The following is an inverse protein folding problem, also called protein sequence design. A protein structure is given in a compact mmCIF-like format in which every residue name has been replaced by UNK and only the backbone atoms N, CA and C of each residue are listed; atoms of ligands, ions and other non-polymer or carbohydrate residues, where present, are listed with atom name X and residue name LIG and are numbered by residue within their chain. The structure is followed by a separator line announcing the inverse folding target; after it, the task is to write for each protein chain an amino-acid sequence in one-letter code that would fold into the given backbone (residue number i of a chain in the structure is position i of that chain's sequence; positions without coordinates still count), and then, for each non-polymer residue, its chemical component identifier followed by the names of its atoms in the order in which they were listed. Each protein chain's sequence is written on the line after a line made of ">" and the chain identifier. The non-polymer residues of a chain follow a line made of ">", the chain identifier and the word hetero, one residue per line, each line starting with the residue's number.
data_IF_819206345538
#
_entry.id   IF_819206345538
#
_cell.length_a   1.000
_cell.length_b   1.000
_cell.length_c   1.000
_cell.angle_alpha   90.00
_cell.angle_beta   90.00
_cell.angle_gamma   90.00
#
_symmetry.space_group_name_H-M   'P 1'
#
loop_
_entity.id
_entity.type
_entity.pdbx_description
1 polymer ?
#
# COMPACT_ATOMS: atom_id res chain seq x y z
N UNK A 1 -76.02 5.88 43.61
CA UNK A 1 -75.99 6.70 45.21
C UNK A 1 -76.11 8.27 45.22
N UNK A 2 -76.64 8.79 46.33
CA UNK A 2 -77.03 10.21 46.17
C UNK A 2 -75.90 11.06 45.74
N UNK A 3 -76.42 12.21 45.09
CA UNK A 3 -74.84 13.36 45.10
C UNK A 3 -75.37 13.99 46.61
N UNK A 4 -74.20 14.84 46.64
CA UNK A 4 -74.21 15.98 48.13
C UNK A 4 -75.32 17.08 47.66
N UNK A 5 -75.60 17.06 46.74
CA UNK A 5 -77.12 17.71 45.89
C UNK A 5 -78.37 18.03 46.44
N UNK A 6 -78.41 16.11 46.03
CA UNK A 6 -79.69 15.19 46.34
C UNK A 6 -79.81 15.33 48.14
N UNK A 7 -78.34 15.03 48.72
CA UNK A 7 -78.32 15.04 49.74
C UNK A 7 -79.22 16.39 50.86
N UNK A 8 -78.65 17.59 50.03
CA UNK A 8 -78.80 18.67 50.96
C UNK A 8 -80.44 19.23 50.82
N UNK A 9 -81.14 18.90 49.15
CA UNK A 9 -82.15 19.25 48.98
C UNK A 9 -83.53 18.28 49.56
N UNK A 10 -83.00 17.34 50.11
CA UNK A 10 -83.77 16.43 50.74
C UNK A 10 -84.61 16.93 52.29
N UNK A 11 -85.80 17.32 51.75
CA UNK A 11 -86.89 17.68 52.66
C UNK A 11 -87.63 16.31 53.50
N UNK A 12 -87.41 16.38 55.20
CA UNK A 12 -88.66 15.62 55.38
C UNK A 12 -90.05 16.09 56.17
N UNK A 13 -91.19 14.98 55.94
CA UNK A 13 -92.12 15.44 56.33
C UNK A 13 -92.25 15.63 57.79
N UNK A 14 -92.88 16.65 58.60
CA UNK A 14 -93.15 17.65 60.25
C UNK A 14 -94.19 15.78 60.80
N UNK A 15 -93.48 15.49 61.45
CA UNK A 15 -93.95 14.28 62.39
C UNK A 15 -94.93 15.08 63.54
N UNK A 16 -96.61 14.74 63.46
CA UNK A 16 -97.40 14.82 64.31
C UNK A 16 -97.11 14.76 65.14
N UNK A 17 -96.49 13.92 66.39
CA UNK A 17 -96.23 13.61 67.58
C UNK A 17 -95.03 12.78 68.30
N UNK A 18 -93.88 13.52 69.05
CA UNK A 18 -92.70 12.55 68.94
C UNK A 18 -91.46 12.58 68.17
N UNK A 19 -91.59 13.10 66.87
CA UNK A 19 -90.55 12.74 65.86
C UNK A 19 -89.04 13.68 66.60
N UNK A 20 -88.73 13.58 65.62
CA UNK A 20 -86.98 14.41 65.91
C UNK A 20 -86.97 15.74 65.54
N UNK A 21 -86.14 16.62 66.46
CA UNK A 21 -86.33 18.25 66.02
C UNK A 21 -85.54 18.10 65.24
N UNK A 22 -86.31 19.27 63.87
CA UNK A 22 -85.81 19.45 62.77
C UNK A 22 -84.83 20.32 62.89
N UNK A 23 -84.56 21.27 63.78
CA UNK A 23 -83.33 22.14 63.73
C UNK A 23 -81.46 21.16 63.63
N UNK A 24 -81.99 20.30 64.75
CA UNK A 24 -81.00 19.10 65.12
C UNK A 24 -80.78 18.75 63.77
N UNK A 25 -81.86 18.07 63.09
CA UNK A 25 -81.39 17.31 61.72
C UNK A 25 -80.91 18.02 60.72
N UNK A 26 -81.31 19.76 60.73
CA UNK A 26 -80.73 19.98 59.50
C UNK A 26 -79.14 20.21 59.86
N UNK A 27 -79.30 20.39 61.24
CA UNK A 27 -77.55 21.02 61.57
C UNK A 27 -76.73 19.46 61.42
N UNK A 28 -77.45 18.43 61.40
CA UNK A 28 -76.29 17.07 61.00
C UNK A 28 -76.77 16.94 59.53
N UNK A 29 -77.60 17.15 58.72
CA UNK A 29 -77.59 17.56 57.02
C UNK A 29 -76.44 18.41 56.94
N UNK A 30 -76.25 19.59 57.19
CA UNK A 30 -74.99 20.24 56.69
C UNK A 30 -73.77 19.60 57.16
N UNK A 31 -73.52 19.27 58.22
CA UNK A 31 -72.38 18.36 58.50
C UNK A 31 -71.93 17.28 57.38
N UNK A 32 -73.18 16.10 57.34
CA UNK A 32 -73.09 15.21 56.32
C UNK A 32 -72.89 15.51 54.83
N UNK A 33 -73.05 16.22 54.43
CA UNK A 33 -73.53 16.91 53.10
C UNK A 33 -72.04 17.61 52.81
N UNK A 34 -71.61 18.63 53.51
CA UNK A 34 -70.02 19.00 53.76
C UNK A 34 -68.89 17.56 53.96
N UNK A 35 -69.36 16.54 54.57
CA UNK A 35 -68.19 15.24 54.92
C UNK A 35 -68.97 14.55 53.05
N UNK A 36 -69.93 14.38 52.57
CA UNK A 36 -69.88 13.98 51.51
C UNK A 36 -69.29 14.12 50.58
N UNK A 37 -69.45 15.44 50.43
CA UNK A 37 -68.91 16.32 49.29
C UNK A 37 -67.55 16.26 49.29
N UNK A 38 -67.32 16.15 50.13
CA UNK A 38 -65.35 16.05 50.27
C UNK A 38 -65.09 14.69 49.90
N UNK A 39 -65.63 13.71 50.59
CA UNK A 39 -65.07 12.38 49.97
C UNK A 39 -65.74 12.41 48.32
N UNK A 40 -66.71 12.51 48.17
CA UNK A 40 -67.53 12.90 46.39
C UNK A 40 -66.05 13.16 46.08
N UNK A 41 -65.96 14.61 45.63
CA UNK A 41 -64.83 14.92 45.20
C UNK A 41 -63.35 13.90 44.96
N UNK A 42 -63.28 13.78 46.20
CA UNK A 42 -61.84 12.84 46.69
C UNK A 42 -62.13 11.68 45.51
N UNK A 43 -62.87 11.11 45.61
CA UNK A 43 -63.50 9.94 44.61
C UNK A 43 -63.25 10.23 43.46
N UNK A 44 -63.72 11.19 42.64
CA UNK A 44 -63.69 11.54 41.49
C UNK A 44 -62.29 11.73 41.07
N UNK A 45 -61.30 12.50 41.81
CA UNK A 45 -60.19 12.51 41.86
C UNK A 45 -59.16 11.47 41.96
N UNK A 46 -59.53 10.74 42.65
CA UNK A 46 -58.61 9.26 42.80
C UNK A 46 -59.33 8.30 41.28
N UNK A 47 -60.29 8.16 40.85
CA UNK A 47 -60.61 7.49 39.73
C UNK A 47 -60.25 8.25 38.43
N UNK A 48 -59.92 9.94 38.58
CA UNK A 48 -59.33 10.43 37.79
C UNK A 48 -57.45 9.77 37.29
N UNK A 49 -57.27 10.02 38.60
CA UNK A 49 -55.99 9.93 39.14
C UNK A 49 -55.49 7.77 38.47
N UNK A 50 -56.32 7.34 38.69
CA UNK A 50 -56.49 6.04 38.37
C UNK A 50 -56.60 5.60 36.73
N UNK A 51 -57.75 6.51 35.99
CA UNK A 51 -57.66 6.21 34.85
C UNK A 51 -55.95 6.90 34.06
N UNK A 52 -55.58 7.83 34.60
CA UNK A 52 -54.61 8.37 34.27
C UNK A 52 -53.57 7.17 34.10
N UNK A 53 -52.97 6.75 35.43
CA UNK A 53 -52.33 5.59 35.61
C UNK A 53 -52.27 4.15 34.85
N UNK A 54 -53.95 3.85 34.67
CA UNK A 54 -53.88 3.07 33.51
C UNK A 54 -53.48 3.30 32.37
N UNK A 55 -53.89 4.37 31.57
CA UNK A 55 -53.70 4.85 29.97
C UNK A 55 -51.97 4.89 30.46
N UNK A 56 -51.14 4.99 31.18
CA UNK A 56 -49.96 5.25 31.07
C UNK A 56 -49.35 3.65 31.22
N UNK A 57 -49.41 3.06 31.84
CA UNK A 57 -49.21 1.66 31.82
C UNK A 57 -49.65 0.61 30.72
N UNK A 58 -50.44 0.72 29.69
CA UNK A 58 -50.90 0.79 28.23
C UNK A 58 -50.21 1.31 27.35
N UNK A 59 -49.69 2.87 27.39
CA UNK A 59 -48.79 3.20 26.69
C UNK A 59 -47.22 2.53 27.15
N UNK A 60 -46.82 2.36 28.04
CA UNK A 60 -45.53 1.49 28.52
C UNK A 60 -45.50 0.33 27.50
N UNK A 61 -46.75 -0.96 28.44
CA UNK A 61 -47.03 -1.83 27.53
C UNK A 61 -46.51 -1.52 25.79
N UNK A 62 -47.46 -1.27 25.11
CA UNK A 62 -47.59 -0.44 23.76
C UNK A 62 -45.68 -0.47 23.33
N UNK A 63 -45.12 0.54 23.93
CA UNK A 63 -43.85 0.45 23.98
C UNK A 63 -42.48 -0.21 24.25
N UNK A 64 -43.23 -0.88 24.99
CA UNK A 64 -42.24 -2.23 25.34
C UNK A 64 -42.31 -3.24 24.28
N UNK A 65 -43.44 -3.50 23.90
CA UNK A 65 -43.51 -4.42 22.79
C UNK A 65 -42.61 -4.02 21.22
N UNK A 66 -43.17 -2.28 21.14
CA UNK A 66 -42.83 -2.44 19.84
C UNK A 66 -40.79 -2.32 19.76
N UNK A 67 -40.16 -1.97 21.01
CA UNK A 67 -39.10 -2.46 22.03
C UNK A 67 -38.82 -3.64 21.19
N UNK A 68 -39.44 -4.49 21.31
CA UNK A 68 -39.41 -6.03 22.08
C UNK A 68 -39.19 -6.40 20.31
N UNK A 69 -40.27 -5.86 19.50
CA UNK A 69 -40.07 -5.99 17.70
C UNK A 69 -39.26 -5.62 17.20
N UNK A 70 -38.48 -4.21 17.53
CA UNK A 70 -37.30 -3.87 17.38
C UNK A 70 -36.40 -4.61 17.47
N UNK A 71 -36.44 -4.92 18.39
CA UNK A 71 -34.68 -5.40 18.79
C UNK A 71 -35.00 -7.44 18.36
N UNK A 72 -36.08 -7.90 17.75
CA UNK A 72 -36.12 -8.92 17.26
C UNK A 72 -35.95 -8.56 15.70
N UNK A 73 -35.97 -7.73 15.17
CA UNK A 73 -36.02 -7.16 13.84
C UNK A 73 -34.44 -6.79 13.84
N UNK A 74 -33.89 -6.06 14.79
CA UNK A 74 -32.49 -5.98 14.57
C UNK A 74 -31.69 -7.32 14.77
N UNK A 75 -32.11 -8.15 15.33
CA UNK A 75 -31.23 -9.46 15.69
C UNK A 75 -31.70 -10.37 14.43
N UNK A 76 -32.79 -10.89 13.81
CA UNK A 76 -32.58 -11.52 12.33
C UNK A 76 -31.64 -10.32 11.59
N UNK A 77 -31.89 -9.14 11.14
CA UNK A 77 -30.77 -8.33 10.58
C UNK A 77 -28.91 -8.84 10.63
N UNK A 78 -28.58 -8.83 11.99
CA UNK A 78 -27.52 -9.20 12.21
C UNK A 78 -27.15 -10.73 11.60
N UNK A 79 -28.13 -11.48 12.29
CA UNK A 79 -27.72 -12.88 11.84
C UNK A 79 -27.82 -12.83 10.03
N UNK A 80 -29.19 -12.54 9.51
CA UNK A 80 -28.77 -12.39 8.43
C UNK A 80 -27.84 -11.60 7.33
N UNK A 81 -27.32 -10.45 7.93
CA UNK A 81 -26.23 -10.28 7.57
C UNK A 81 -24.87 -10.98 7.60
N UNK A 82 -24.85 -11.50 8.88
CA UNK A 82 -23.70 -12.50 9.23
C UNK A 82 -23.59 -14.00 7.89
N UNK A 83 -24.57 -14.16 7.83
CA UNK A 83 -25.08 -15.65 6.94
C UNK A 83 -24.89 -14.94 5.36
N UNK A 84 -25.04 -13.61 4.95
CA UNK A 84 -24.97 -12.97 3.49
C UNK A 84 -23.13 -13.21 3.35
N UNK A 85 -22.74 -12.26 4.45
CA UNK A 85 -21.04 -11.99 4.64
C UNK A 85 -20.25 -13.34 4.38
N UNK A 86 -21.10 -14.62 5.54
CA UNK A 86 -20.24 -15.73 5.25
C UNK A 86 -20.11 -16.62 3.67
N UNK A 87 -21.55 -16.21 3.43
CA UNK A 87 -22.18 -16.75 1.80
C UNK A 87 -20.80 -16.31 1.03
N UNK A 88 -21.13 -14.90 1.33
CA UNK A 88 -20.36 -14.22 -0.03
C UNK A 88 -18.54 -14.61 -0.10
N UNK A 89 -17.65 -14.85 0.61
CA UNK A 89 -16.76 -15.11 1.36
C UNK A 89 -16.32 -16.87 0.92
N UNK A 90 -17.54 -17.58 0.64
CA UNK A 90 -17.41 -18.85 0.85
C UNK A 90 -17.52 -19.16 -1.17
N UNK A 91 -18.05 -17.77 -1.55
CA UNK A 91 -18.24 -17.90 -3.13
C UNK A 91 -17.22 -16.99 -3.74
N UNK A 92 -16.76 -16.09 -2.58
CA UNK A 92 -15.11 -15.59 -3.22
C UNK A 92 -13.76 -16.94 -2.86
N UNK A 93 -13.75 -17.53 -2.24
CA UNK A 93 -13.33 -18.65 -1.72
C UNK A 93 -13.12 -19.44 -3.03
N UNK A 94 -14.33 -19.66 -3.35
CA UNK A 94 -14.64 -21.08 -4.66
C UNK A 94 -14.24 -20.00 -5.90
N UNK A 95 -14.58 -18.88 -6.33
CA UNK A 95 -14.23 -18.60 -7.42
C UNK A 95 -12.56 -18.26 -7.40
N UNK A 96 -11.86 -18.37 -6.70
CA UNK A 96 -10.79 -17.72 -6.59
C UNK A 96 -10.01 -19.05 -6.62
N UNK A 97 -10.22 -20.10 -5.88
CA UNK A 97 -9.55 -21.58 -6.53
C UNK A 97 -9.94 -21.81 -7.42
N UNK A 98 -11.38 -21.69 -8.30
CA UNK A 98 -11.57 -22.07 -9.48
C UNK A 98 -10.78 -21.43 -10.67
N UNK A 99 -10.38 -19.99 -10.62
CA UNK A 99 -9.35 -19.55 -11.38
C UNK A 99 -7.87 -19.77 -11.00
N UNK A 100 -7.45 -20.00 -9.78
CA UNK A 100 -6.11 -20.78 -9.69
C UNK A 100 -6.20 -22.22 -10.40
N UNK A 101 -6.81 -22.91 -10.25
CA UNK A 101 -6.73 -24.13 -10.56
C UNK A 101 -7.40 -23.88 -12.71
N UNK A 102 -7.49 -22.66 -12.85
CA UNK A 102 -7.57 -22.65 -14.30
C UNK A 102 -6.40 -22.24 -14.87
N UNK A 103 -5.78 -21.37 -14.03
CA UNK A 103 -4.26 -20.50 -14.30
C UNK A 103 -3.50 -21.72 -14.30
N UNK A 104 -3.44 -22.03 -12.69
CA UNK A 104 -2.60 -24.07 -13.11
C UNK A 104 -2.46 -24.51 -14.20
N UNK A 105 -3.71 -24.94 -14.60
CA UNK A 105 -4.38 -25.22 -15.83
C UNK A 105 -3.36 -25.30 -17.25
N UNK A 106 -3.34 -23.75 -17.38
CA UNK A 106 -2.96 -23.27 -18.65
C UNK A 106 -1.70 -23.26 -18.51
N UNK A 107 -0.81 -22.70 -17.52
CA UNK A 107 0.52 -22.28 -17.14
C UNK A 107 1.37 -23.61 -17.42
N UNK A 108 0.50 -25.26 -16.82
CA UNK A 108 0.66 -25.80 -17.10
C UNK A 108 0.73 -26.54 -18.69
N UNK A 109 -0.19 -26.66 -19.61
CA UNK A 109 -0.06 -26.55 -21.06
C UNK A 109 1.10 -25.74 -21.65
N UNK A 110 1.00 -24.40 -21.09
CA UNK A 110 2.12 -23.96 -22.17
C UNK A 110 3.54 -24.22 -21.46
N UNK A 111 3.67 -24.65 -20.40
CA UNK A 111 4.92 -25.10 -20.10
C UNK A 111 5.13 -26.41 -20.72
N UNK A 112 4.77 -27.42 -20.89
CA UNK A 112 4.64 -28.44 -21.53
C UNK A 112 4.66 -28.38 -23.27
N UNK A 113 3.75 -27.17 -23.46
CA UNK A 113 4.22 -26.47 -24.83
C UNK A 113 5.80 -26.21 -24.99
N UNK A 114 6.25 -25.64 -24.56
CA UNK A 114 7.62 -25.11 -24.22
C UNK A 114 8.70 -26.10 -24.48
N UNK A 115 8.18 -26.74 -23.36
CA UNK A 115 9.49 -28.00 -23.07
C UNK A 115 9.49 -28.87 -24.44
N UNK A 116 8.44 -29.05 -25.33
CA UNK A 116 8.32 -29.61 -26.53
C UNK A 116 9.19 -29.23 -27.34
N UNK A 117 8.78 -27.68 -27.51
CA UNK A 117 9.41 -26.82 -28.72
C UNK A 117 10.78 -26.68 -28.55
N UNK A 118 11.38 -26.67 -27.25
CA UNK A 118 12.84 -26.86 -26.43
C UNK A 118 13.65 -27.97 -27.06
N UNK A 119 12.68 -29.38 -26.91
CA UNK A 119 13.55 -30.45 -27.14
C UNK A 119 13.50 -30.55 -28.77
N UNK A 120 12.37 -30.14 -29.80
CA UNK A 120 12.23 -30.28 -30.87
C UNK A 120 13.95 -29.27 -31.60
N UNK A 121 13.73 -28.31 -30.80
CA UNK A 121 14.85 -27.51 -31.09
C UNK A 121 16.46 -27.72 -31.25
N UNK A 122 16.53 -28.31 -29.63
CA UNK A 122 17.54 -29.24 -29.55
C UNK A 122 17.72 -30.31 -30.36
N UNK A 123 16.88 -31.15 -31.21
CA UNK A 123 16.88 -32.23 -31.77
C UNK A 123 17.75 -31.87 -33.34
N UNK A 124 16.86 -30.64 -33.49
CA UNK A 124 17.12 -29.86 -34.68
C UNK A 124 18.56 -29.37 -35.07
N UNK A 125 19.42 -28.77 -33.94
CA UNK A 125 20.46 -28.14 -33.41
C UNK A 125 21.49 -29.72 -33.54
N UNK A 126 21.07 -30.30 -33.26
CA UNK A 126 22.01 -31.81 -32.76
C UNK A 126 21.64 -32.17 -34.09
N UNK A 127 20.60 -32.71 -35.37
CA UNK A 127 21.23 -32.84 -36.33
C UNK A 127 21.35 -32.21 -37.22
N UNK A 128 21.85 -30.69 -37.02
CA UNK A 128 22.81 -29.66 -37.78
C UNK A 128 23.77 -30.03 -37.50
N UNK A 129 24.71 -29.99 -36.40
CA UNK A 129 26.12 -30.25 -35.83
C UNK A 129 26.20 -31.88 -36.58
N UNK A 130 25.65 -32.56 -36.84
CA UNK A 130 25.84 -34.10 -37.47
C UNK A 130 25.91 -33.66 -38.58
N UNK A 131 24.92 -32.78 -39.11
CA UNK A 131 25.26 -32.57 -40.97
C UNK A 131 26.82 -31.92 -41.06
N UNK A 132 27.03 -30.81 -40.46
CA UNK A 132 28.14 -30.32 -40.37
C UNK A 132 29.45 -30.94 -40.09
N UNK A 133 29.30 -31.73 -39.49
CA UNK A 133 30.64 -32.85 -39.16
C UNK A 133 30.99 -33.53 -40.13
N UNK A 134 29.60 -34.60 -40.85
CA UNK A 134 30.21 -35.35 -41.96
C UNK A 134 30.16 -34.29 -43.61
N UNK A 135 29.78 -33.09 -43.67
CA UNK A 135 30.49 -31.94 -44.23
C UNK A 135 31.95 -32.04 -44.20
N UNK A 136 32.15 -32.09 -43.02
CA UNK A 136 34.06 -31.37 -42.66
C UNK A 136 34.68 -33.07 -42.84
N UNK A 137 34.08 -33.71 -42.41
CA UNK A 137 34.37 -35.27 -42.88
C UNK A 137 35.09 -35.59 -44.76
N UNK A 138 33.45 -34.85 -45.45
CA UNK A 138 33.98 -35.11 -46.88
C UNK A 138 34.45 -33.82 -47.38
N UNK A 139 34.54 -32.86 -47.16
CA UNK A 139 35.94 -31.98 -47.25
C UNK A 139 37.27 -32.63 -46.98
N UNK A 140 38.09 -33.00 -45.87
CA UNK A 140 38.81 -33.91 -45.19
C UNK A 140 39.20 -35.24 -46.61
N UNK A 141 37.77 -35.66 -47.16
CA UNK A 141 38.08 -36.72 -48.16
C UNK A 141 38.25 -36.18 -49.41
N UNK A 142 37.75 -35.01 -49.67
CA UNK A 142 38.10 -34.60 -51.18
C UNK A 142 40.03 -34.37 -50.88
N UNK A 143 40.23 -33.17 -49.52
CA UNK A 143 41.43 -32.51 -49.88
C UNK A 143 42.69 -33.88 -49.48
N UNK A 144 42.04 -35.23 -48.97
CA UNK A 144 42.83 -36.45 -49.26
C UNK A 144 43.36 -37.18 -50.47
N UNK A 145 42.60 -36.75 -51.50
CA UNK A 145 42.38 -36.83 -53.23
C UNK A 145 43.21 -36.22 -53.83
N UNK A 146 42.76 -34.25 -53.31
CA UNK A 146 43.69 -33.14 -53.85
C UNK A 146 44.92 -33.34 -53.77
N UNK A 147 45.61 -34.12 -52.58
CA UNK A 147 47.25 -34.49 -51.95
C UNK A 147 47.31 -35.35 -52.79
N UNK A 148 46.86 -36.63 -53.03
CA UNK A 148 47.20 -37.39 -53.87
C UNK A 148 47.64 -37.15 -54.90
N UNK A 149 47.30 -35.88 -55.59
CA UNK A 149 47.41 -35.61 -57.09
C UNK A 149 48.47 -34.81 -57.43
N UNK A 150 48.89 -34.09 -55.99
CA UNK A 150 50.40 -33.38 -55.36
C UNK A 150 51.57 -33.78 -55.10
N UNK A 151 53.04 -33.71 -56.52
CA UNK A 151 54.04 -34.11 -55.86
C UNK A 151 54.83 -33.66 -54.38
N UNK A 152 55.25 -34.43 -53.72
CA UNK A 152 55.51 -34.04 -52.48
C UNK A 152 56.59 -33.34 -51.91
N UNK A 153 57.10 -32.29 -53.04
CA UNK A 153 58.12 -31.35 -52.74
C UNK A 153 57.51 -29.94 -52.40
N UNK A 154 56.23 -29.42 -52.59
CA UNK A 154 55.44 -28.90 -52.28
C UNK A 154 54.90 -28.38 -50.78
N UNK A 155 55.51 -28.60 -49.97
CA UNK A 155 55.47 -28.27 -48.60
C UNK A 155 55.40 -26.99 -48.18
N UNK A 156 54.06 -26.12 -48.18
CA UNK A 156 54.58 -24.75 -48.40
C UNK A 156 55.54 -24.60 -46.24
N UNK A 157 56.19 -24.18 -46.69
CA UNK A 157 57.55 -23.66 -45.66
C UNK A 157 56.58 -23.05 -44.83
N UNK A 158 56.94 -23.43 -43.71
CA UNK A 158 56.10 -22.16 -42.32
C UNK A 158 56.70 -20.71 -42.66
N UNK A 159 55.97 -19.80 -42.77
CA UNK A 159 56.47 -18.75 -43.65
C UNK A 159 57.20 -17.89 -41.91
N UNK A 160 58.43 -17.83 -42.65
CA UNK A 160 59.61 -17.33 -41.44
C UNK A 160 59.18 -15.97 -40.85
N UNK A 161 58.14 -15.40 -41.13
CA UNK A 161 57.47 -13.64 -40.64
C UNK A 161 56.62 -14.39 -39.78
N UNK A 162 56.09 -15.28 -39.62
CA UNK A 162 54.75 -15.89 -38.24
C UNK A 162 55.88 -16.30 -37.16
N UNK A 163 56.76 -16.98 -37.48
CA UNK A 163 57.94 -16.98 -36.07
C UNK A 163 58.45 -16.07 -35.40
N UNK A 164 58.92 -14.90 -36.41
CA UNK A 164 59.60 -13.97 -36.02
C UNK A 164 58.50 -12.80 -35.80
N UNK A 165 57.46 -12.82 -36.33
CA UNK A 165 56.27 -12.20 -34.95
C UNK A 165 55.95 -12.68 -33.67
N UNK A 166 55.82 -13.87 -33.72
CA UNK A 166 55.84 -14.45 -32.43
C UNK A 166 57.04 -13.85 -31.12
N UNK A 167 58.42 -14.12 -31.85
CA UNK A 167 59.28 -14.04 -31.14
C UNK A 167 59.38 -12.09 -30.84
N UNK A 168 59.25 -11.64 -31.46
CA UNK A 168 58.67 -10.20 -31.49
C UNK A 168 57.66 -9.61 -30.51
N UNK A 169 56.45 -10.67 -30.44
CA UNK A 169 55.79 -10.54 -29.28
C UNK A 169 56.21 -10.79 -27.90
N UNK A 170 56.65 -11.71 -28.04
CA UNK A 170 57.47 -12.25 -26.79
C UNK A 170 58.52 -11.49 -26.26
N UNK A 171 59.01 -10.30 -27.26
CA UNK A 171 60.48 -9.68 -26.63
C UNK A 171 59.85 -7.90 -26.44
N UNK A 172 58.81 -7.83 -26.87
CA UNK A 172 57.91 -6.97 -26.26
C UNK A 172 57.09 -6.79 -25.26
N UNK A 173 56.37 -8.05 -24.73
CA UNK A 173 55.85 -8.31 -23.53
C UNK A 173 57.09 -8.13 -22.25
N UNK A 174 58.52 -8.89 -22.97
CA UNK A 174 59.33 -8.55 -21.57
C UNK A 174 59.61 -7.43 -21.62
N UNK A 175 59.87 -6.79 -22.55
CA UNK A 175 60.39 -4.93 -22.32
C UNK A 175 59.34 -4.12 -21.86
N UNK A 176 57.86 -5.09 -21.60
CA UNK A 176 57.07 -4.19 -21.20
C UNK A 176 56.90 -4.29 -19.52
N UNK A 177 57.32 -5.55 -19.20
CA UNK A 177 57.13 -5.71 -17.87
C UNK A 177 58.76 -5.76 -17.60
N UNK A 178 59.76 -5.16 -18.10
CA UNK A 178 61.19 -5.08 -17.57
C UNK A 178 60.73 -2.97 -17.32
N UNK A 179 60.51 -2.68 -17.57
CA UNK A 179 59.84 -0.92 -18.10
C UNK A 179 58.99 -0.53 -16.86
N UNK A 180 57.95 -1.73 -16.50
CA UNK A 180 56.92 -1.44 -15.60
C UNK A 180 57.89 -1.84 -14.41
N UNK A 181 58.88 -2.44 -14.04
CA UNK A 181 59.75 -3.01 -12.98
C UNK A 181 60.80 -1.77 -12.86
N UNK A 182 61.37 -1.17 -13.78
CA UNK A 182 61.76 -0.23 -13.22
C UNK A 182 61.51 1.47 -13.11
N UNK A 183 60.09 1.55 -13.88
CA UNK A 183 59.38 2.66 -13.20
C UNK A 183 58.56 2.82 -11.67
N UNK A 184 58.59 1.28 -11.39
CA UNK A 184 58.31 0.84 -10.01
C UNK A 184 58.92 1.23 -8.90
N UNK A 185 60.52 0.97 -9.57
CA UNK A 185 61.58 1.51 -8.87
C UNK A 185 62.02 2.45 -8.38
N UNK A 186 61.84 3.23 -9.57
CA UNK A 186 61.92 4.93 -9.56
C UNK A 186 60.76 5.46 -8.66
N UNK A 187 59.80 5.27 -8.79
CA UNK A 187 58.84 5.42 -7.80
C UNK A 187 58.81 5.17 -6.43
N UNK A 188 59.24 3.95 -6.02
CA UNK A 188 59.80 3.72 -4.94
C UNK A 188 60.92 4.73 -4.07
N UNK A 189 62.31 4.84 -5.22
CA UNK A 189 63.24 5.55 -5.15
C UNK A 189 62.90 7.21 -4.99
N UNK A 190 61.71 7.75 -5.57
CA UNK A 190 61.95 9.31 -5.34
C UNK A 190 60.71 9.16 -3.88
N UNK A 191 59.82 8.83 -3.63
CA UNK A 191 59.21 8.53 -2.73
C UNK A 191 60.42 8.51 -1.12
N UNK A 192 61.15 8.05 -1.03
CA UNK A 192 62.03 7.73 -0.20
C UNK A 192 63.39 9.09 -0.57
N UNK A 193 63.63 9.50 -1.34
CA UNK A 193 64.22 10.68 -1.43
C UNK A 193 63.30 11.94 -0.61
N UNK A 194 62.17 12.10 -0.74
CA UNK A 194 61.23 13.25 -0.41
C UNK A 194 61.24 13.11 1.01
N UNK A 195 61.56 11.78 1.94
CA UNK A 195 61.25 12.17 3.18
C UNK A 195 62.30 12.85 4.32
N UNK A 196 62.99 13.35 3.78
CA UNK A 196 64.87 14.08 4.14
C UNK A 196 64.62 15.70 3.60
N UNK A 197 64.12 16.77 4.21
CA UNK A 197 64.59 18.20 4.41
C UNK A 197 63.29 19.09 4.62
N UNK A 198 63.75 19.82 5.31
CA UNK A 198 62.30 20.87 5.71
C UNK A 198 62.58 22.06 5.30
N UNK A 199 61.03 23.38 4.48
CA UNK A 199 60.72 24.26 4.75
C UNK A 199 61.54 25.57 4.20
N UNK A 200 61.42 26.61 3.59
CA UNK A 200 60.42 27.64 4.00
C UNK A 200 60.37 28.93 3.03
N UNK A 201 60.23 30.09 2.87
CA UNK A 201 59.59 31.12 2.72
C UNK A 201 59.38 31.19 1.06
N UNK A 202 58.13 32.24 0.63
CA UNK A 202 57.95 33.43 0.62
C UNK A 202 58.46 34.27 -0.76
N UNK A 203 57.21 34.85 -1.30
CA UNK A 203 57.44 36.05 -1.67
C UNK A 203 57.26 36.90 -3.66
N UNK A 204 56.23 36.88 -3.71
CA UNK A 204 55.76 37.60 -4.73
C UNK A 204 56.04 37.59 -5.95
N UNK A 205 54.54 37.16 -6.63
CA UNK A 205 54.19 37.94 -8.22
C UNK A 205 54.41 38.44 -9.08
N UNK A 206 54.58 38.61 -10.18
CA UNK A 206 54.55 39.55 -11.35
C UNK A 206 53.65 38.93 -12.70
N UNK A 207 52.49 39.73 -12.86
CA UNK A 207 51.51 39.91 -13.98
C UNK A 207 52.27 40.15 -16.07
N UNK A 208 51.42 40.53 -16.89
CA UNK A 208 50.12 39.63 -16.94
C UNK A 208 50.59 39.11 -18.50
N UNK A 209 49.78 38.72 -19.11
CA UNK A 209 49.76 38.33 -20.88
C UNK A 209 48.89 38.76 -21.84
N UNK A 210 48.99 39.28 -22.77
CA UNK A 210 48.17 40.07 -23.84
C UNK A 210 48.24 39.09 -24.70
N UNK A 211 46.33 38.64 -25.14
CA UNK A 211 46.33 39.18 -26.50
C UNK A 211 46.09 38.41 -27.42
N UNK A 212 44.66 37.65 -28.09
CA UNK A 212 44.27 38.07 -28.96
C UNK A 212 44.98 36.86 -30.25
N UNK A 213 44.24 36.38 -31.25
CA UNK A 213 42.92 36.81 -32.00
C UNK A 213 42.82 35.42 -32.60
N UNK A 214 41.49 34.94 -32.95
CA UNK A 214 40.21 34.57 -33.55
C UNK A 214 40.19 33.89 -34.61
N UNK A 215 39.02 32.92 -34.38
CA UNK A 215 38.24 32.98 -35.67
C UNK A 215 36.94 32.85 -35.66
N UNK A 216 35.89 33.72 -35.55
CA UNK A 216 34.64 34.24 -36.10
C UNK A 216 33.80 33.09 -36.70
N UNK A 217 32.09 32.82 -37.04
CA UNK A 217 31.18 33.36 -36.54
C UNK A 217 30.04 32.19 -36.02
N UNK A 218 28.90 32.65 -35.41
CA UNK A 218 27.82 33.66 -36.02
C UNK A 218 27.02 33.63 -34.71
N UNK A 219 25.84 34.66 -34.24
CA UNK A 219 25.25 35.14 -33.74
C UNK A 219 24.35 34.39 -33.32
N UNK A 220 23.16 34.65 -32.41
CA UNK A 220 21.95 35.34 -31.73
C UNK A 220 22.02 35.31 -30.85
N UNK A 221 21.27 36.29 -29.97
CA UNK A 221 20.55 36.74 -28.73
C UNK A 221 21.05 36.17 -27.33
N UNK A 222 21.22 37.60 -26.70
CA UNK A 222 21.80 37.58 -25.20
C UNK A 222 20.59 39.22 -25.07
N UNK A 223 20.17 39.42 -24.34
CA UNK A 223 21.08 39.13 -22.40
C UNK A 223 20.11 39.83 -20.98
N UNK A 224 20.52 39.51 -19.93
CA UNK A 224 21.07 38.95 -18.77
C UNK A 224 20.84 38.95 -17.75
N UNK A 225 22.13 38.42 -16.65
CA UNK A 225 21.59 38.34 -14.76
C UNK A 225 21.30 36.94 -14.41
N UNK A 226 21.97 36.03 -13.97
CA UNK A 226 23.84 36.24 -13.46
C UNK A 226 23.71 34.97 -12.73
N UNK A 227 25.08 34.58 -13.01
CA UNK A 227 25.65 33.63 -11.47
C UNK A 227 26.02 32.17 -11.26
N UNK A 228 27.07 31.72 -11.91
CA UNK A 228 27.92 30.60 -10.84
C UNK A 228 27.57 29.52 -11.16
N UNK A 229 28.75 28.88 -12.71
CA UNK A 229 29.68 27.58 -12.62
C UNK A 229 29.19 26.61 -10.97
N UNK A 230 29.59 25.25 -12.23
CA UNK A 230 30.02 23.86 -12.08
C UNK A 230 31.12 23.34 -11.05
N UNK A 231 30.85 22.18 -10.64
CA UNK A 231 31.83 21.30 -9.78
C UNK A 231 31.79 20.87 -8.47
N UNK A 232 30.97 19.88 -8.35
CA UNK A 232 30.72 18.37 -8.10
C UNK A 232 32.05 18.51 -6.41
N UNK A 233 31.43 18.00 -5.20
CA UNK A 233 32.02 16.77 -4.01
C UNK A 233 30.93 17.03 -3.39
N UNK A 234 30.23 15.56 -2.63
CA UNK A 234 30.15 15.09 -1.40
C UNK A 234 28.47 15.74 -0.98
N UNK A 235 28.03 14.27 -0.63
CA UNK A 235 26.83 14.61 -0.01
C UNK A 235 25.43 14.56 -0.37
N UNK A 236 24.83 13.69 -0.70
CA UNK A 236 23.37 13.44 -0.99
C UNK A 236 22.65 13.86 0.72
N UNK A 237 22.40 15.08 0.60
CA UNK A 237 21.87 15.57 1.66
C UNK A 237 20.05 15.32 0.98
N UNK A 238 19.51 14.36 1.80
CA UNK A 238 17.78 14.25 1.88
C UNK A 238 17.43 15.00 2.55
N UNK A 239 16.30 15.92 1.34
CA UNK A 239 15.52 17.09 1.76
C UNK A 239 14.54 16.25 2.71
N UNK A 240 13.57 16.58 4.11
CA UNK A 240 12.82 16.44 5.04
C UNK A 240 11.48 16.92 5.20
N UNK A 241 11.92 18.35 3.83
CA UNK A 241 10.55 19.09 4.39
C UNK A 241 9.11 19.28 3.67
N UNK A 242 9.13 17.79 3.26
CA UNK A 242 7.59 17.04 2.24
C UNK A 242 7.38 15.82 3.63
N UNK A 243 7.85 15.82 4.48
CA UNK A 243 7.45 14.46 5.13
C UNK A 243 6.27 14.83 5.95
N UNK A 244 5.31 14.65 5.42
CA UNK A 244 3.92 14.67 6.38
C UNK A 244 3.89 13.25 7.51
N UNK A 245 3.66 13.49 8.58
CA UNK A 245 3.64 12.90 9.46
C UNK A 245 1.90 12.50 10.06
N UNK A 246 1.40 11.94 10.17
CA UNK A 246 -0.32 11.99 9.84
C UNK A 246 -0.35 12.63 11.09
N UNK A 247 -1.77 13.39 11.17
CA UNK A 247 -2.92 14.48 11.15
C UNK A 247 -2.68 15.25 12.18
N UNK A 248 -1.97 14.88 13.42
CA UNK A 248 -1.70 15.83 14.27
C UNK A 248 -0.02 15.99 14.98
N UNK A 249 1.15 15.97 14.07
CA UNK A 249 2.47 16.09 14.26
C UNK A 249 2.55 17.68 13.32
N UNK A 250 2.69 19.26 14.56
CA UNK A 250 3.49 20.18 14.42
C UNK A 250 4.83 19.74 14.97
N UNK A 251 5.98 20.40 14.08
CA UNK A 251 7.56 20.85 14.82
C UNK A 251 7.23 22.48 14.97
N UNK A 252 7.22 22.26 16.09
CA UNK A 252 7.96 23.93 16.64
C UNK A 252 9.25 24.14 16.69
#
# INVERSE_FOLDING_TARGET
>A
MLTPQEVSERAFQKASFGGYNMSQVDEFLDILTGDYSALFNENMVLKNKMKVLVDKVEEYRSTEEAMRKALMAAQRMADDLVQEAERKKAEMLAQAEKELRDRQGTIARDMQAEEYRLKRAQQETAAYVEKVRALHVQEEQLLSQLEELYPPETKPSLDPVEEKASEIDDNVQRLLAQAMEDAAAENLRAKAAAEEEPRDMSDTAEFPPPGQEEDCDEEDDCPPEDEDDDRSAAGSRISFGELQFGRDYEIT
#
